data_IF_093651745477
#
_entry.id   IF_093651745477
#
_cell.length_a   1.000
_cell.length_b   1.000
_cell.length_c   1.000
_cell.angle_alpha   90.00
_cell.angle_beta   90.00
_cell.angle_gamma   90.00
#
_symmetry.space_group_name_H-M   'P 1'
#
loop_
_entity.id
_entity.type
_entity.pdbx_description
1 polymer ?
#
# COMPACT_ATOMS: atom_id res chain seq x y z
N UNK A 1 4.61 10.18 -17.69
CA UNK A 1 4.12 10.16 -16.16
C UNK A 1 3.68 8.87 -16.20
N UNK A 2 4.92 7.69 -15.61
CA UNK A 2 3.79 6.31 -14.43
C UNK A 2 2.93 6.57 -13.50
N UNK A 3 1.59 6.63 -13.97
CA UNK A 3 0.73 6.73 -12.44
C UNK A 3 0.71 5.88 -11.12
N UNK A 4 1.07 6.39 -10.50
CA UNK A 4 1.08 5.97 -8.91
C UNK A 4 0.25 6.13 -7.68
N UNK A 5 0.07 5.24 -7.35
CA UNK A 5 -0.59 5.55 -6.02
C UNK A 5 -0.14 5.67 -4.93
N UNK A 6 -0.21 6.17 -3.98
CA UNK A 6 0.12 6.61 -2.77
C UNK A 6 -0.51 5.91 -0.96
N UNK A 7 0.12 5.05 -0.55
CA UNK A 7 -0.52 4.70 0.18
C UNK A 7 0.15 5.00 1.41
N UNK A 8 -1.01 5.63 2.47
CA UNK A 8 -0.37 6.12 3.97
C UNK A 8 -0.15 4.96 5.07
N UNK A 9 1.23 4.96 5.99
CA UNK A 9 1.17 4.29 6.58
C UNK A 9 1.03 4.74 7.58
N UNK A 10 0.89 3.90 8.70
CA UNK A 10 0.76 4.58 10.43
C UNK A 10 0.92 3.39 11.11
N UNK A 11 2.17 2.84 11.74
CA UNK A 11 2.56 1.97 12.82
C UNK A 11 3.73 2.56 13.72
N UNK A 12 3.48 1.36 14.58
CA UNK A 12 4.06 1.60 15.90
C UNK A 12 5.52 1.27 15.95
N UNK A 13 6.18 0.37 15.38
CA UNK A 13 7.26 -0.30 14.97
C UNK A 13 7.86 0.19 13.56
N UNK A 14 8.22 1.26 13.03
CA UNK A 14 8.86 1.51 11.68
C UNK A 14 9.87 0.09 10.91
N UNK A 15 10.49 0.08 11.86
CA UNK A 15 11.70 -0.41 11.57
C UNK A 15 11.15 -2.21 10.77
N UNK A 16 10.52 -2.26 11.36
CA UNK A 16 9.40 -3.73 11.33
C UNK A 16 8.67 -3.90 10.36
N UNK A 17 7.80 -2.57 10.72
CA UNK A 17 6.96 -2.45 9.07
C UNK A 17 6.73 -2.17 8.14
N UNK A 18 8.04 -1.39 8.13
CA UNK A 18 8.83 -0.67 6.68
C UNK A 18 9.84 -2.26 6.14
N UNK A 19 10.24 -2.71 6.41
CA UNK A 19 11.07 -3.68 6.53
C UNK A 19 10.32 -4.72 5.93
N UNK A 20 9.00 -4.92 6.29
CA UNK A 20 7.97 -6.26 5.76
C UNK A 20 7.48 -5.66 4.58
N UNK A 21 6.81 -4.25 4.52
CA UNK A 21 6.49 -3.86 3.63
C UNK A 21 7.27 -4.10 2.38
N UNK A 22 8.71 -3.29 2.24
CA UNK A 22 9.99 -3.24 1.07
C UNK A 22 9.66 -4.97 0.77
N UNK A 23 9.97 -5.99 1.78
CA UNK A 23 10.19 -7.22 1.30
C UNK A 23 9.22 -8.02 0.60
N UNK A 24 7.81 -7.20 1.00
CA UNK A 24 6.38 -8.21 -0.41
C UNK A 24 6.73 -7.06 -1.11
N UNK A 25 6.83 -5.80 -1.36
CA UNK A 25 6.66 -5.28 -2.74
C UNK A 25 7.57 -5.69 -3.67
N UNK A 26 9.05 -5.93 -3.12
CA UNK A 26 10.59 -6.32 -3.74
C UNK A 26 10.04 -7.84 -4.32
N UNK A 27 9.54 -8.54 -3.68
CA UNK A 27 8.64 -10.14 -3.78
C UNK A 27 7.99 -10.02 -5.08
N UNK A 28 6.86 -9.18 -5.05
CA UNK A 28 5.85 -8.68 -6.00
C UNK A 28 6.70 -8.38 -7.18
N UNK A 29 7.90 -7.47 -7.51
CA UNK A 29 8.69 -6.97 -8.63
C UNK A 29 9.30 -8.08 -8.91
N UNK A 30 9.27 -8.78 -8.57
CA UNK A 30 10.59 -10.26 -8.85
C UNK A 30 9.74 -11.24 -9.25
N UNK A 31 8.25 -11.17 -8.93
CA UNK A 31 7.34 -12.08 -9.43
C UNK A 31 6.41 -11.89 -10.38
N UNK A 32 6.84 -10.37 -10.84
CA UNK A 32 6.56 -9.80 -12.33
C UNK A 32 7.42 -9.75 -13.19
N UNK A 33 8.51 -9.84 -12.77
CA UNK A 33 9.93 -9.45 -13.52
C UNK A 33 9.99 -7.71 -13.95
N UNK A 34 9.48 -6.87 -13.05
CA UNK A 34 9.38 -5.42 -12.62
C UNK A 34 10.97 -4.74 -12.03
N UNK A 35 10.98 -3.15 -12.24
CA UNK A 35 12.26 -3.05 -11.61
C UNK A 35 11.10 -1.25 -11.39
N UNK A 36 11.58 -1.13 -10.06
CA UNK A 36 10.93 0.84 -9.41
C UNK A 36 9.81 1.02 -9.65
N UNK A 37 8.71 -0.43 -9.49
CA UNK A 37 7.50 -0.74 -9.07
C UNK A 37 7.21 0.45 -8.05
N UNK A 38 8.14 0.46 -6.42
CA UNK A 38 7.79 1.49 -5.79
C UNK A 38 8.34 1.85 -5.06
N UNK A 39 8.21 3.01 -4.56
CA UNK A 39 9.02 3.83 -3.14
C UNK A 39 8.37 4.50 -2.16
N UNK A 40 9.40 3.99 -0.99
CA UNK A 40 8.96 4.32 0.55
C UNK A 40 9.66 5.81 0.77
N UNK A 41 9.16 6.52 1.39
CA UNK A 41 9.27 7.74 2.25
C UNK A 41 9.72 7.47 3.27
N UNK A 42 10.82 8.53 4.04
CA UNK A 42 11.60 8.44 5.28
C UNK A 42 10.08 8.34 6.27
N UNK A 43 10.28 8.18 7.30
CA UNK A 43 9.49 8.20 8.66
C UNK A 43 9.13 9.40 8.69
N UNK A 44 7.75 9.60 9.36
CA UNK A 44 7.80 10.90 9.93
C UNK A 44 7.10 9.98 11.86
N UNK A 45 7.82 11.08 12.85
CA UNK A 45 7.42 10.35 14.23
C UNK A 45 6.47 11.29 14.81
N UNK A 46 5.42 11.16 15.25
CA UNK A 46 4.63 12.06 16.03
C UNK A 46 3.42 10.96 17.17
N UNK A 47 3.43 11.30 18.40
CA UNK A 47 2.46 10.52 19.26
C UNK A 47 2.66 9.31 19.39
N UNK A 48 4.18 8.66 19.47
CA UNK A 48 4.24 7.45 19.41
C UNK A 48 4.01 6.68 18.37
N UNK A 49 3.68 7.18 17.25
CA UNK A 49 3.75 6.76 15.72
C UNK A 49 4.68 7.24 14.70
N UNK A 50 4.89 6.19 14.05
CA UNK A 50 5.19 6.87 12.37
C UNK A 50 4.52 6.48 11.14
N UNK A 51 4.63 8.07 10.89
CA UNK A 51 3.63 8.13 9.39
C UNK A 51 5.17 8.33 8.32
N UNK A 52 4.31 7.66 7.09
CA UNK A 52 4.96 7.08 5.85
C UNK A 52 4.55 7.20 4.53
N UNK A 53 4.59 7.44 3.39
CA UNK A 53 4.16 7.14 2.15
C UNK A 53 4.66 5.39 1.41
N UNK A 54 3.95 5.05 0.73
CA UNK A 54 4.22 4.06 0.02
C UNK A 54 3.70 4.28 -1.29
N UNK A 55 4.73 4.71 -2.23
CA UNK A 55 3.71 4.91 -3.73
C UNK A 55 4.09 4.20 -4.63
N UNK A 56 3.46 3.17 -5.12
CA UNK A 56 3.35 2.08 -5.85
C UNK A 56 3.15 2.49 -7.45
N UNK A 57 3.76 1.86 -8.83
CA UNK A 57 3.33 2.47 -9.79
C UNK A 57 2.22 0.92 -10.42
N UNK A 58 1.35 2.12 -10.57
CA UNK A 58 -0.06 1.07 -10.94
C UNK A 58 -0.09 -0.10 -12.10
N UNK A 59 1.33 0.21 -12.76
CA UNK A 59 1.81 -1.14 -13.76
C UNK A 59 1.73 -2.36 -12.68
N UNK A 60 2.69 -2.20 -11.86
CA UNK A 60 3.03 -3.10 -10.86
C UNK A 60 1.58 -3.78 -10.38
N UNK A 61 0.78 -2.82 -9.53
CA UNK A 61 -0.29 -3.44 -9.82
C UNK A 61 -1.27 -4.15 -10.75
N UNK A 62 -1.21 -3.65 -11.64
CA UNK A 62 -1.97 -4.61 -12.56
C UNK A 62 -1.33 -5.90 -13.10
N UNK A 63 -0.10 -6.00 -12.83
CA UNK A 63 0.89 -7.18 -13.58
C UNK A 63 0.45 -8.15 -12.28
N UNK A 64 0.41 -7.77 -10.70
CA UNK A 64 -0.19 -8.44 -9.50
C UNK A 64 -1.56 -9.08 -9.73
N UNK A 65 -2.65 -7.97 -10.59
CA UNK A 65 -3.74 -8.86 -10.83
C UNK A 65 -4.19 -9.76 -11.58
N UNK A 66 -3.23 -9.31 -12.86
CA UNK A 66 -3.22 -10.54 -14.25
C UNK A 66 -2.28 -11.72 -13.60
N UNK A 67 -1.01 -12.15 -12.89
CA UNK A 67 -0.54 -12.98 -12.38
C UNK A 67 -1.62 -13.61 -11.27
N UNK A 68 -2.73 -13.22 -10.10
CA UNK A 68 -3.69 -13.85 -9.14
C UNK A 68 -5.17 -14.02 -10.08
N UNK A 69 -5.16 -13.38 -10.85
CA UNK A 69 -6.09 -13.55 -11.74
C UNK A 69 -7.57 -14.11 -11.38
N UNK A 70 -8.29 -14.62 -11.14
CA UNK A 70 -9.90 -14.76 -10.66
C UNK A 70 -9.84 -14.60 -9.09
N UNK A 71 -8.60 -14.41 -8.69
CA UNK A 71 -8.47 -14.83 -6.93
C UNK A 71 -8.19 -13.12 -6.42
N UNK A 72 -7.94 -12.05 -7.42
CA UNK A 72 -7.58 -11.01 -7.26
C UNK A 72 -9.32 -10.22 -7.29
N UNK A 73 -9.57 -10.70 -8.46
CA UNK A 73 -11.35 -10.34 -8.55
C UNK A 73 -11.79 -10.50 -7.03
N UNK A 74 -11.88 -11.24 -6.24
CA UNK A 74 -12.32 -11.77 -4.90
C UNK A 74 -11.98 -11.31 -4.05
N UNK A 75 -10.61 -9.98 -4.28
CA UNK A 75 -10.25 -9.30 -2.75
C UNK A 75 -11.59 -8.18 -2.88
N UNK A 76 -11.40 -7.82 -1.21
CA UNK A 76 -12.50 -6.40 -1.18
C UNK A 76 -11.74 -5.59 -1.63
N UNK A 77 -12.57 -4.52 -1.63
CA UNK A 77 -12.59 -3.39 -2.26
C UNK A 77 -13.29 -2.70 -3.58
N UNK A 78 -13.57 -1.42 -4.17
CA UNK A 78 -13.93 -1.31 -5.78
C UNK A 78 -12.74 -1.04 -6.30
N UNK A 79 -12.30 -1.34 -7.87
CA UNK A 79 -10.85 -1.22 -8.23
C UNK A 79 -10.08 -1.48 -7.94
N UNK A 80 -9.16 -1.12 -9.16
CA UNK A 80 -7.58 -1.85 -8.65
C UNK A 80 -6.96 -1.52 -7.84
N UNK A 81 -6.87 -0.27 -7.57
CA UNK A 81 -6.16 0.35 -6.18
C UNK A 81 -6.77 -0.44 -4.42
N UNK A 82 -7.88 -0.21 -4.38
CA UNK A 82 -8.38 -0.86 -3.28
C UNK A 82 -8.60 -2.07 -3.18
N UNK A 83 -8.64 -2.97 -4.24
CA UNK A 83 -7.92 -4.44 -3.81
C UNK A 83 -6.15 -4.30 -3.98
N UNK A 84 -5.84 -3.56 -4.22
CA UNK A 84 -4.43 -4.17 -4.04
C UNK A 84 -4.43 -3.53 -2.65
N UNK A 85 -4.85 -2.41 -1.99
CA UNK A 85 -4.42 -1.92 -0.80
C UNK A 85 -5.08 -3.17 0.31
N UNK A 86 -6.43 -3.91 0.11
CA UNK A 86 -6.67 -5.30 0.57
C UNK A 86 -5.33 -6.20 0.71
N UNK A 87 -5.07 -6.57 -0.49
CA UNK A 87 -4.02 -7.61 -0.62
C UNK A 87 -2.60 -7.15 0.34
N UNK A 88 -2.38 -6.18 0.31
CA UNK A 88 -1.11 -5.54 0.99
C UNK A 88 -1.18 -5.67 2.51
N UNK A 89 -2.74 -5.06 2.64
CA UNK A 89 -2.99 -5.24 4.17
C UNK A 89 -2.96 -6.71 4.67
N UNK A 90 -3.28 -7.62 4.10
CA UNK A 90 -3.71 -8.95 4.34
C UNK A 90 -2.03 -9.68 4.42
N UNK A 91 -1.24 -9.31 3.73
CA UNK A 91 0.17 -9.50 3.76
C UNK A 91 0.49 -9.19 5.08
N UNK A 92 0.67 -8.02 5.47
CA UNK A 92 1.44 -7.47 6.24
C UNK A 92 0.75 -7.71 7.65
N UNK A 93 -0.70 -7.77 7.72
CA UNK A 93 -1.74 -8.56 8.92
C UNK A 93 -1.46 -9.32 9.40
N UNK A 94 -0.76 -10.48 8.90
CA UNK A 94 -0.65 -12.07 9.13
C UNK A 94 0.61 -12.10 9.98
N UNK A 95 1.39 -10.71 10.09
CA UNK A 95 2.77 -10.77 10.87
C UNK A 95 1.95 -10.24 12.32
N UNK A 96 0.93 -9.91 12.93
CA UNK A 96 0.87 -9.62 14.00
C UNK A 96 1.01 -7.97 14.04
N UNK A 97 1.10 -7.27 13.04
CA UNK A 97 1.85 -5.99 13.54
C UNK A 97 0.65 -4.74 13.83
N UNK A 98 0.61 -4.28 14.47
CA UNK A 98 -0.14 -2.83 14.59
C UNK A 98 0.25 -2.06 13.67
N UNK A 99 -0.30 -2.12 12.46
CA UNK A 99 -0.18 -1.38 11.15
C UNK A 99 -1.30 -0.62 10.91
N UNK A 100 -1.80 0.69 10.08
CA UNK A 100 -3.23 1.08 9.21
C UNK A 100 -2.48 1.55 7.43
N UNK A 101 -2.93 0.86 6.90
CA UNK A 101 -2.93 1.32 5.81
C UNK A 101 -3.75 1.80 5.06
N UNK A 102 -3.77 3.43 4.46
CA UNK A 102 -4.82 4.03 3.45
C UNK A 102 -4.45 4.91 1.99
N UNK A 103 -5.34 4.31 0.90
CA UNK A 103 -4.75 5.01 -0.02
C UNK A 103 -5.29 6.68 0.06
N UNK A 104 -4.56 7.70 -0.04
CA UNK A 104 -4.75 9.10 -0.36
C UNK A 104 -5.33 9.05 -1.14
N UNK A 105 -6.62 8.68 -0.97
CA UNK A 105 -7.99 9.75 -2.00
C UNK A 105 -7.58 11.07 -1.65
N UNK A 106 -7.86 11.79 -2.86
CA UNK A 106 -8.03 13.03 -3.07
C UNK A 106 -8.93 13.84 -2.12
N UNK A 107 -8.58 14.06 -0.90
CA UNK A 107 -9.77 14.33 0.32
C UNK A 107 -10.15 15.93 -0.49
N UNK A 108 -11.24 15.47 -1.60
CA UNK A 108 -12.04 16.22 -2.07
C UNK A 108 -13.34 16.46 -1.17
N UNK A 109 -13.42 15.83 -0.23
CA UNK A 109 -14.82 15.76 0.88
C UNK A 109 -14.53 16.25 1.96
N UNK A 110 -13.81 17.23 2.14
CA UNK A 110 -14.32 17.81 3.68
C UNK A 110 -14.12 19.79 3.00
N UNK A 111 -14.22 19.60 2.20
CA UNK A 111 -14.84 21.35 1.89
C UNK A 111 -16.40 21.34 2.51
N UNK A 112 -17.18 20.60 2.79
CA UNK A 112 -18.33 20.53 4.13
C UNK A 112 -17.74 19.89 5.53
N UNK A 113 -17.23 21.11 6.48
CA UNK A 113 -17.20 20.20 7.58
C UNK A 113 -18.59 20.76 7.89
N UNK A 114 -19.27 19.74 8.95
CA UNK A 114 -20.28 19.95 9.35
C UNK A 114 -20.03 19.74 10.61
N UNK A 115 -19.65 20.40 11.53
CA UNK A 115 -19.56 20.87 13.19
C UNK A 115 -20.58 20.13 13.21
#
# INVERSE_FOLDING_TARGET
>A
MQDRININISAIDYDNTSKVIQSTLTLLEEMVHAEDGFVITDSEFAFGWHFYVVSVNIELIRKLADQMGPDFHKLKGKGLEKKFLTWLTNKVEQKNLKIKLSIKEEMESSKYGIF
#
